data_IF_196085074085
#
_entry.id   IF_196085074085
#
_cell.length_a   1.000
_cell.length_b   1.000
_cell.length_c   1.000
_cell.angle_alpha   90.00
_cell.angle_beta   90.00
_cell.angle_gamma   90.00
#
_symmetry.space_group_name_H-M   'P 1'
#
loop_
_entity.id
_entity.type
_entity.pdbx_description
1 polymer ?
#
# COMPACT_ATOMS: atom_id res chain seq x y z
N UNK A 1 -13.16 -45.48 43.79
CA UNK A 1 -11.98 -44.60 43.38
C UNK A 1 -10.85 -44.35 43.06
N UNK A 2 -10.12 -45.62 42.60
CA UNK A 2 -9.02 -45.64 41.13
C UNK A 2 -9.33 -45.64 40.20
N UNK A 3 -10.69 -46.47 39.62
CA UNK A 3 -11.47 -46.18 38.31
C UNK A 3 -11.91 -45.44 38.18
N UNK A 4 -12.34 -44.03 39.00
CA UNK A 4 -12.45 -42.54 38.66
C UNK A 4 -11.55 -41.88 38.14
N UNK A 5 -9.98 -42.30 39.46
CA UNK A 5 -9.17 -41.36 38.59
C UNK A 5 -8.78 -41.64 37.61
N UNK A 6 -8.88 -43.12 36.90
CA UNK A 6 -8.06 -43.65 35.54
C UNK A 6 -8.85 -43.44 34.15
N UNK A 7 -10.37 -43.29 34.57
CA UNK A 7 -11.38 -42.43 33.65
C UNK A 7 -10.84 -40.60 33.32
N UNK A 8 -10.69 -40.16 34.31
CA UNK A 8 -10.50 -38.74 34.61
C UNK A 8 -8.94 -38.38 33.62
N UNK A 9 -8.16 -39.44 34.35
CA UNK A 9 -6.92 -39.47 32.82
C UNK A 9 -6.76 -39.58 31.82
N UNK A 10 -7.66 -41.01 31.09
CA UNK A 10 -7.86 -41.14 30.28
C UNK A 10 -8.35 -40.08 29.33
N UNK A 11 -9.69 -38.65 29.73
CA UNK A 11 -10.11 -37.77 29.26
C UNK A 11 -9.29 -36.94 28.78
N UNK A 12 -8.25 -36.24 29.89
CA UNK A 12 -7.07 -35.79 30.07
C UNK A 12 -6.40 -35.95 28.75
N UNK A 13 -6.17 -37.32 28.16
CA UNK A 13 -5.04 -37.62 27.55
C UNK A 13 -5.93 -37.25 26.30
N UNK A 14 -7.31 -37.41 25.98
CA UNK A 14 -8.07 -37.54 24.77
C UNK A 14 -7.80 -36.24 24.31
N UNK A 15 -7.90 -34.83 25.17
CA UNK A 15 -7.76 -33.33 24.89
C UNK A 15 -6.46 -33.11 24.17
N UNK A 16 -5.32 -33.86 24.64
CA UNK A 16 -4.25 -33.41 24.33
C UNK A 16 -4.10 -33.77 22.49
N UNK A 17 -5.01 -34.81 22.35
CA UNK A 17 -4.64 -35.27 20.68
C UNK A 17 -5.33 -34.30 19.41
N UNK A 18 -5.91 -33.44 20.27
CA UNK A 18 -6.91 -32.75 19.45
C UNK A 18 -6.08 -31.44 18.68
N UNK A 19 -4.63 -31.40 19.76
CA UNK A 19 -3.84 -29.77 18.74
C UNK A 19 -3.21 -30.32 17.66
N UNK A 20 -3.74 -30.98 16.73
CA UNK A 20 -3.08 -31.18 15.54
C UNK A 20 -3.64 -29.87 14.36
N UNK A 21 -3.27 -29.02 14.60
CA UNK A 21 -3.68 -27.86 13.40
C UNK A 21 -3.27 -28.05 12.27
N UNK A 22 -4.44 -29.20 11.76
CA UNK A 22 -4.40 -29.23 10.10
C UNK A 22 -3.81 -28.07 9.67
N UNK A 23 -2.29 -27.71 9.58
CA UNK A 23 -2.27 -26.74 8.31
C UNK A 23 -2.87 -27.36 6.68
N UNK A 24 -3.87 -27.25 6.96
CA UNK A 24 -4.26 -27.56 5.15
C UNK A 24 -3.99 -26.33 4.50
N UNK A 25 -2.74 -26.75 3.88
CA UNK A 25 -2.33 -25.69 2.74
C UNK A 25 -3.38 -25.52 1.70
N UNK A 26 -4.64 -25.18 2.21
CA UNK A 26 -5.77 -25.15 0.80
C UNK A 26 -4.69 -24.79 -0.12
N UNK A 27 -3.69 -25.03 -1.10
CA UNK A 27 -3.09 -24.63 -2.53
C UNK A 27 -4.79 -24.27 -2.77
N UNK A 28 -4.81 -22.94 -2.59
CA UNK A 28 -5.88 -22.22 -3.77
C UNK A 28 -5.12 -22.26 -4.94
N UNK A 29 -5.19 -23.28 -5.83
CA UNK A 29 -5.64 -22.33 -7.10
C UNK A 29 -6.38 -21.60 -7.30
N UNK A 30 -5.38 -19.86 -7.11
CA UNK A 30 -6.43 -18.91 -7.86
C UNK A 30 -5.45 -18.86 -8.87
N UNK A 31 -6.46 -18.83 -9.87
CA UNK A 31 -5.09 -18.28 -11.59
C UNK A 31 -4.14 -17.25 -10.71
N UNK A 32 -3.39 -17.57 -10.59
CA UNK A 32 -1.93 -16.59 -10.71
C UNK A 32 -2.62 -16.03 -12.09
N UNK A 33 -2.90 -14.97 -11.95
CA UNK A 33 -3.07 -13.73 -12.80
C UNK A 33 -1.87 -13.40 -12.65
N UNK A 34 -0.84 -13.52 -13.43
CA UNK A 34 0.37 -13.21 -13.61
C UNK A 34 0.11 -11.96 -14.06
N UNK A 35 0.29 -10.93 -12.83
CA UNK A 35 0.95 -10.06 -12.79
C UNK A 35 2.06 -9.78 -13.78
N UNK A 36 1.75 -9.78 -15.23
CA UNK A 36 3.01 -9.75 -16.21
C UNK A 36 2.69 -8.11 -15.56
N UNK A 37 3.97 -8.18 -14.74
CA UNK A 37 4.90 -6.74 -14.23
C UNK A 37 4.97 -6.03 -15.88
N UNK A 38 4.27 -5.47 -16.77
CA UNK A 38 4.37 -4.56 -18.13
C UNK A 38 5.20 -3.82 -17.16
N UNK A 39 6.33 -3.41 -17.19
CA UNK A 39 6.95 -2.37 -17.06
C UNK A 39 6.77 -1.18 -17.70
N UNK A 40 5.33 -1.13 -17.80
CA UNK A 40 4.36 -0.18 -18.04
C UNK A 40 5.66 1.27 -18.10
N UNK A 41 6.67 1.62 -18.58
CA UNK A 41 7.68 2.35 -18.44
C UNK A 41 6.94 3.95 -18.38
N UNK A 42 5.63 4.32 -17.49
CA UNK A 42 5.24 5.62 -17.80
C UNK A 42 6.47 6.62 -17.27
N UNK A 43 6.90 7.76 -18.41
CA UNK A 43 7.49 8.54 -18.01
C UNK A 43 6.97 9.55 -16.87
N UNK A 44 6.83 9.46 -15.30
CA UNK A 44 6.49 9.94 -14.75
C UNK A 44 7.87 10.91 -13.68
N UNK A 45 7.69 12.19 -13.94
CA UNK A 45 8.75 13.24 -13.81
C UNK A 45 8.07 14.06 -12.35
N UNK A 46 8.82 14.22 -11.23
CA UNK A 46 8.16 14.50 -10.22
C UNK A 46 9.66 15.96 -9.59
N UNK A 47 8.98 16.42 -9.54
CA UNK A 47 10.11 18.16 -9.20
C UNK A 47 9.40 19.18 -8.35
N UNK A 48 10.04 19.94 -7.76
CA UNK A 48 11.72 19.53 -7.36
C UNK A 48 11.85 18.25 -6.05
N UNK A 49 12.22 17.57 -6.20
CA UNK A 49 13.03 16.36 -4.87
C UNK A 49 14.00 16.49 -5.01
N UNK A 50 14.69 17.00 -3.37
CA UNK A 50 13.45 17.07 -2.46
C UNK A 50 12.51 18.03 -2.76
N UNK A 51 11.14 18.18 -1.82
CA UNK A 51 10.64 19.31 -2.09
C UNK A 51 11.15 20.12 -0.99
N UNK A 52 11.14 21.48 -0.80
CA UNK A 52 11.45 22.29 -0.76
C UNK A 52 10.26 23.48 -0.11
N UNK A 53 9.15 23.87 -0.79
CA UNK A 53 8.30 24.78 -0.76
C UNK A 53 7.13 24.47 -0.38
N UNK A 54 7.13 23.07 -0.02
CA UNK A 54 5.48 22.40 0.30
C UNK A 54 4.86 22.12 -0.76
N UNK A 55 5.47 22.39 -1.92
CA UNK A 55 4.91 22.18 -3.11
C UNK A 55 6.12 21.36 -4.54
N UNK A 56 4.92 20.92 -5.09
CA UNK A 56 6.00 19.80 -6.41
C UNK A 56 4.75 19.79 -7.51
N UNK A 57 5.60 20.01 -8.53
CA UNK A 57 5.08 19.31 -9.84
C UNK A 57 5.20 17.31 -10.26
N UNK A 58 3.91 17.16 -10.85
CA UNK A 58 3.41 15.88 -11.22
C UNK A 58 3.95 16.31 -13.16
N UNK A 59 4.63 15.86 -13.85
CA UNK A 59 4.37 15.50 -15.47
C UNK A 59 4.21 14.08 -15.09
N UNK A 60 3.65 13.93 -16.71
CA UNK A 60 3.59 12.57 -17.35
C UNK A 60 3.24 12.27 -18.81
N UNK A 61 3.38 11.57 -19.27
CA UNK A 61 2.79 10.64 -20.73
C UNK A 61 1.70 10.13 -20.80
N UNK A 62 1.04 9.81 -19.59
CA UNK A 62 -0.27 9.47 -19.51
C UNK A 62 -1.31 10.59 -18.49
N UNK A 63 -2.33 10.00 -19.00
CA UNK A 63 -3.61 10.86 -18.17
C UNK A 63 -3.84 10.50 -17.12
N UNK A 64 -3.42 11.45 -15.69
CA UNK A 64 -4.06 11.51 -14.26
C UNK A 64 -5.55 11.31 -14.13
N UNK A 65 -5.95 10.92 -13.23
CA UNK A 65 -7.63 10.76 -12.99
C UNK A 65 -6.89 11.01 -11.19
N UNK A 66 -6.15 10.61 -10.63
CA UNK A 66 -6.05 10.92 -9.15
C UNK A 66 -4.81 11.00 -8.54
N UNK A 67 -4.51 12.05 -7.48
CA UNK A 67 -3.20 11.70 -6.89
C UNK A 67 -3.58 12.25 -5.39
N UNK A 68 -3.06 10.97 -4.37
CA UNK A 68 -2.59 10.97 -3.27
C UNK A 68 -1.47 11.41 -2.91
N UNK A 69 -1.39 11.89 -1.51
CA UNK A 69 0.16 11.68 -0.82
C UNK A 69 -0.19 11.09 0.36
N UNK A 70 0.54 10.24 0.92
CA UNK A 70 0.40 9.77 2.36
C UNK A 70 2.21 10.00 2.59
N UNK A 71 1.70 9.71 4.09
CA UNK A 71 3.37 10.27 4.83
C UNK A 71 3.56 8.46 5.34
N UNK A 72 4.20 8.22 5.67
CA UNK A 72 5.04 6.58 5.85
C UNK A 72 4.27 6.18 6.71
N UNK A 73 3.45 6.32 7.58
CA UNK A 73 2.32 5.82 8.57
C UNK A 73 1.27 5.55 8.00
N UNK A 74 0.88 5.76 6.56
CA UNK A 74 -0.94 6.18 5.71
C UNK A 74 -1.48 6.50 5.98
N UNK A 75 -1.20 7.95 6.53
CA UNK A 75 -2.12 9.27 6.76
C UNK A 75 -2.09 9.66 5.37
N UNK A 76 -3.16 10.13 4.50
CA UNK A 76 -3.63 11.11 3.68
C UNK A 76 -3.26 12.41 4.15
N UNK A 77 -1.89 13.11 3.35
CA UNK A 77 -1.68 14.07 3.86
C UNK A 77 -2.51 14.94 2.35
N UNK A 78 -2.43 14.53 1.07
CA UNK A 78 -3.21 15.29 0.15
C UNK A 78 -4.02 14.12 -0.84
N UNK A 79 -5.09 14.47 -1.14
CA UNK A 79 -6.28 14.02 -2.26
C UNK A 79 -6.44 15.05 -2.64
N UNK A 80 -6.43 14.43 -4.38
CA UNK A 80 -7.25 15.36 -5.34
C UNK A 80 -7.81 14.12 -6.51
N UNK A 81 -8.70 14.77 -7.38
CA UNK A 81 -9.21 13.61 -8.10
C UNK A 81 -10.12 14.50 -8.89
N UNK A 82 -9.63 14.67 -10.09
CA UNK A 82 -9.81 15.44 -12.04
C UNK A 82 -10.85 15.54 -12.38
N UNK A 83 -11.99 15.97 -12.20
CA UNK A 83 -13.16 15.66 -13.34
C UNK A 83 -12.31 15.55 -14.84
N UNK A 84 -11.21 15.84 -15.06
CA UNK A 84 -10.99 15.77 -16.29
C UNK A 84 -9.59 15.23 -16.42
N UNK A 85 -9.15 14.36 -17.02
CA UNK A 85 -7.63 14.08 -16.95
C UNK A 85 -6.78 14.71 -17.60
N UNK A 86 -5.71 14.84 -16.65
CA UNK A 86 -4.61 15.77 -16.69
C UNK A 86 -3.33 14.86 -16.64
N UNK A 87 -2.33 15.84 -17.80
CA UNK A 87 -1.16 15.06 -17.75
C UNK A 87 -0.21 15.69 -17.00
N UNK A 88 0.04 17.12 -16.33
CA UNK A 88 0.62 17.50 -15.47
C UNK A 88 -0.04 18.53 -14.34
N UNK A 89 0.31 18.54 -13.53
CA UNK A 89 -0.63 19.03 -12.02
C UNK A 89 0.43 19.16 -10.78
N UNK A 90 0.37 20.33 -10.65
CA UNK A 90 1.30 20.91 -9.11
C UNK A 90 0.13 20.83 -8.01
N UNK A 91 0.93 19.94 -6.86
CA UNK A 91 0.03 19.45 -5.50
C UNK A 91 0.93 20.78 -4.67
N UNK A 92 0.44 21.11 -4.14
CA UNK A 92 -0.31 22.38 -2.59
C UNK A 92 -0.24 21.33 -1.32
N UNK A 93 1.08 20.82 -0.44
CA UNK A 93 0.86 20.47 0.10
C UNK A 93 0.83 21.58 1.51
N UNK A 94 -0.29 20.73 2.47
CA UNK A 94 -0.66 21.93 3.84
C UNK A 94 0.30 21.35 5.12
N UNK A 95 0.89 21.85 5.87
CA UNK A 95 1.41 21.47 6.66
C UNK A 95 2.01 20.09 6.78
N UNK A 96 3.02 19.70 6.31
CA UNK A 96 4.14 19.05 6.23
C UNK A 96 5.27 19.02 6.88
N UNK A 97 5.73 17.77 7.60
CA UNK A 97 6.63 17.75 8.51
C UNK A 97 7.77 17.07 7.10
N UNK A 98 8.97 17.55 7.79
CA UNK A 98 10.47 16.85 6.77
C UNK A 98 10.30 15.51 7.22
N UNK A 99 10.29 14.98 5.98
CA UNK A 99 10.61 13.26 6.05
C UNK A 99 9.96 12.73 4.53
N UNK A 100 10.16 11.63 4.61
CA UNK A 100 9.73 10.43 3.23
C UNK A 100 7.88 10.68 2.79
N UNK A 101 7.69 10.43 1.99
CA UNK A 101 6.04 10.77 1.65
C UNK A 101 5.89 9.56 0.34
N UNK A 102 5.02 9.08 0.18
CA UNK A 102 4.44 8.43 -0.88
C UNK A 102 3.39 9.50 -1.69
N UNK A 103 3.79 9.22 -3.24
CA UNK A 103 2.62 9.70 -4.00
C UNK A 103 2.20 8.59 -4.86
N UNK A 104 0.84 8.57 -4.75
CA UNK A 104 0.36 7.83 -5.49
C UNK A 104 -0.43 8.16 -6.62
N UNK A 105 0.12 7.93 -7.87
CA UNK A 105 -0.52 8.48 -9.01
C UNK A 105 -1.75 7.20 -9.62
N UNK A 106 -2.91 7.53 -9.77
CA UNK A 106 -3.72 6.65 -10.56
C UNK A 106 -4.23 7.15 -12.11
N UNK A 107 -4.15 6.63 -12.97
CA UNK A 107 -4.33 6.70 -14.18
C UNK A 107 -6.00 6.32 -14.87
N UNK A 108 -6.15 7.10 -16.19
CA UNK A 108 -7.71 6.42 -16.57
C UNK A 108 -7.64 5.54 -16.98
N UNK A 109 -6.51 4.31 -17.06
CA UNK A 109 -6.66 2.88 -17.32
C UNK A 109 -6.80 2.69 -15.67
N UNK A 110 -6.88 3.25 -15.11
CA UNK A 110 -7.42 2.27 -13.17
C UNK A 110 -5.71 1.77 -12.76
N UNK A 111 -4.28 2.24 -13.51
CA UNK A 111 -3.42 1.69 -13.25
C UNK A 111 -3.09 2.63 -11.99
N UNK A 112 -2.14 2.21 -11.45
CA UNK A 112 -1.94 2.88 -10.11
C UNK A 112 0.30 2.59 -9.76
N UNK A 113 0.60 3.82 -9.88
CA UNK A 113 1.73 3.98 -9.85
C UNK A 113 2.08 4.95 -8.20
N UNK A 114 3.41 4.24 -7.35
CA UNK A 114 3.88 4.73 -6.30
C UNK A 114 4.84 5.12 -6.46
N UNK A 115 5.33 6.47 -6.20
CA UNK A 115 6.55 7.20 -6.27
C UNK A 115 6.87 7.46 -4.82
N UNK A 116 8.06 7.76 -4.18
CA UNK A 116 8.58 8.19 -2.98
C UNK A 116 9.30 9.33 -3.40
N UNK A 117 8.88 10.53 -2.51
CA UNK A 117 9.71 11.82 -2.56
C UNK A 117 10.26 11.95 -1.26
N UNK A 118 10.83 13.05 -0.75
CA UNK A 118 11.79 13.37 0.09
C UNK A 118 11.21 15.11 0.64
N UNK A 119 10.28 15.14 1.62
CA UNK A 119 9.96 16.55 1.81
C UNK A 119 10.94 16.86 2.81
N UNK A 120 11.51 18.47 2.58
CA UNK A 120 12.41 19.17 3.39
C UNK A 120 11.99 20.37 3.94
N UNK A 121 11.46 20.90 5.10
CA UNK A 121 11.18 22.28 5.26
C UNK A 121 11.75 23.25 5.35
N UNK A 122 11.80 24.14 4.16
CA UNK A 122 12.70 25.19 4.44
C UNK A 122 12.86 25.62 5.79
N UNK A 123 13.70 25.97 6.32
CA UNK A 123 14.11 26.64 7.24
C UNK A 123 13.88 27.81 7.43
#
# INVERSE_FOLDING_TARGET
MKQSLLLILLLLYCITLHSQSDTVSVVRNYPQKTFIKETITSNITIYPVPVRENSFSIKTDRDIVSVKVTNMIGQDIFKAQYKSPVSHTKVLLKQTTRGMYLVTITFVDGTRIVKKIMIENPE
#
